data_IF_828741712857
#
_entry.id   IF_828741712857
#
_cell.length_a   1.000
_cell.length_b   1.000
_cell.length_c   1.000
_cell.angle_alpha   90.00
_cell.angle_beta   90.00
_cell.angle_gamma   90.00
#
_symmetry.space_group_name_H-M   'P 1'
#
loop_
_entity.id
_entity.type
_entity.pdbx_description
1 polymer ?
#
# COMPACT_ATOMS: atom_id res chain seq x y z
N UNK A 1 12.57 5.17 -13.74
CA UNK A 1 12.90 5.90 -12.93
C UNK A 1 13.87 6.92 -12.57
N UNK A 2 13.45 7.94 -12.24
CA UNK A 2 14.77 9.09 -11.79
C UNK A 2 15.36 9.23 -10.35
N UNK A 3 16.79 8.76 -10.61
CA UNK A 3 17.45 8.62 -9.27
C UNK A 3 18.49 10.00 -8.80
N UNK A 4 18.03 10.81 -9.98
CA UNK A 4 19.13 12.08 -9.15
C UNK A 4 18.12 12.70 -8.29
N UNK A 5 17.42 12.55 -7.32
CA UNK A 5 16.83 13.10 -6.01
C UNK A 5 17.82 12.48 -5.00
N UNK A 6 18.47 10.82 -5.83
CA UNK A 6 19.30 10.43 -3.99
C UNK A 6 20.87 11.31 -4.17
N UNK A 7 21.11 12.05 -5.85
CA UNK A 7 22.32 12.40 -5.61
C UNK A 7 22.83 13.93 -5.02
N UNK A 8 23.61 13.75 -4.13
CA UNK A 8 24.09 14.90 -3.18
C UNK A 8 24.59 15.93 -4.04
N UNK A 9 23.53 17.15 -3.99
CA UNK A 9 23.60 18.53 -4.82
C UNK A 9 25.39 19.29 -5.21
N UNK A 10 26.18 18.85 -4.52
CA UNK A 10 27.50 19.14 -4.26
C UNK A 10 28.45 18.30 -4.60
N UNK A 11 28.63 17.17 -4.82
CA UNK A 11 29.46 16.17 -5.04
C UNK A 11 28.70 14.99 -5.83
N UNK A 12 29.48 13.79 -6.18
CA UNK A 12 28.92 12.49 -6.77
C UNK A 12 28.32 11.47 -6.00
N UNK A 13 27.78 11.82 -4.50
CA UNK A 13 27.40 10.78 -3.52
C UNK A 13 26.00 10.79 -3.14
N UNK A 14 26.32 9.50 -2.82
CA UNK A 14 24.63 9.25 -2.42
C UNK A 14 24.61 9.85 -1.04
N UNK A 15 22.82 10.22 -1.17
CA UNK A 15 21.98 10.56 -0.06
C UNK A 15 20.74 10.21 0.38
N UNK A 16 20.83 9.06 0.86
CA UNK A 16 19.63 8.40 1.09
C UNK A 16 18.66 9.59 2.17
N UNK A 17 17.51 9.81 1.69
CA UNK A 17 16.60 11.04 1.74
C UNK A 17 15.06 10.66 1.43
N UNK A 18 14.29 10.79 2.14
CA UNK A 18 12.55 10.76 1.84
C UNK A 18 12.45 11.05 0.32
N UNK A 19 11.27 10.29 -0.34
CA UNK A 19 10.79 10.81 -1.27
C UNK A 19 9.97 11.57 -1.43
N UNK A 20 10.26 12.72 -2.63
CA UNK A 20 9.12 13.92 -2.80
C UNK A 20 7.72 12.99 -2.41
N UNK A 21 6.97 14.49 -1.44
CA UNK A 21 5.44 14.11 -1.59
C UNK A 21 4.68 14.21 -2.98
N UNK A 22 3.96 13.53 -3.44
CA UNK A 22 3.13 13.48 -4.11
C UNK A 22 1.88 14.60 -4.08
N UNK A 23 1.90 15.71 -4.12
CA UNK A 23 0.33 16.72 -4.08
C UNK A 23 -0.73 16.64 -4.97
N UNK A 24 -0.81 15.32 -5.98
CA UNK A 24 -1.97 15.77 -6.52
C UNK A 24 -1.50 14.34 -7.28
N UNK A 25 -3.24 13.63 -7.49
CA UNK A 25 -4.71 14.06 -7.30
C UNK A 25 -4.63 13.76 -5.97
N UNK A 26 -4.11 12.47 -5.11
CA UNK A 26 -4.19 12.97 -3.39
C UNK A 26 -2.38 13.03 -3.07
N UNK A 27 -2.49 13.78 -1.63
CA UNK A 27 -1.31 13.82 -1.20
C UNK A 27 -0.82 12.26 -0.61
N UNK A 28 0.44 12.07 -0.77
CA UNK A 28 1.15 10.90 -0.48
C UNK A 28 2.33 11.87 0.22
N UNK A 29 2.88 11.04 1.23
CA UNK A 29 4.15 11.19 1.91
C UNK A 29 4.71 10.04 2.76
N UNK A 30 5.96 10.31 2.14
CA UNK A 30 7.38 9.41 2.65
C UNK A 30 7.32 9.40 4.04
N UNK A 31 7.05 8.56 4.99
CA UNK A 31 6.85 8.94 6.28
C UNK A 31 7.91 8.24 7.29
N UNK A 32 8.77 6.70 6.56
CA UNK A 32 10.06 5.51 6.56
C UNK A 32 11.11 6.74 7.23
N UNK A 33 10.81 5.87 8.96
CA UNK A 33 12.11 6.31 9.17
C UNK A 33 13.69 6.03 8.40
N UNK A 34 14.32 6.91 8.43
CA UNK A 34 15.78 7.05 7.90
C UNK A 34 16.91 6.97 8.75
N UNK A 35 16.71 7.77 9.88
CA UNK A 35 18.09 7.90 10.91
C UNK A 35 18.87 6.98 11.21
N UNK A 36 18.80 5.90 11.42
CA UNK A 36 19.56 5.01 11.37
C UNK A 36 20.83 4.85 10.50
N UNK A 37 19.73 4.85 8.98
CA UNK A 37 19.80 4.23 7.72
C UNK A 37 20.96 5.59 7.41
N UNK A 38 20.58 5.93 7.43
CA UNK A 38 21.06 7.61 6.67
C UNK A 38 23.10 7.70 6.99
N UNK A 39 23.08 7.14 8.39
CA UNK A 39 24.34 6.68 8.82
C UNK A 39 25.39 5.71 8.09
N UNK A 40 24.58 4.48 7.38
CA UNK A 40 25.29 3.42 6.94
C UNK A 40 25.84 4.08 5.22
N UNK A 41 24.64 5.24 4.36
CA UNK A 41 25.24 5.73 3.59
C UNK A 41 26.09 6.99 3.89
N UNK A 42 26.28 7.25 4.44
CA UNK A 42 26.97 8.45 4.75
C UNK A 42 28.41 8.30 3.81
N UNK A 43 29.15 9.02 3.19
CA UNK A 43 30.10 8.85 2.36
C UNK A 43 30.39 8.05 1.31
N UNK A 44 29.27 7.26 1.05
CA UNK A 44 29.10 6.34 -0.26
C UNK A 44 29.28 7.52 -1.44
N UNK A 45 29.77 6.74 -2.41
CA UNK A 45 29.61 7.33 -3.80
C UNK A 45 28.07 7.00 -4.60
N UNK A 46 27.73 7.90 -5.58
CA UNK A 46 26.49 7.34 -5.95
C UNK A 46 26.01 5.98 -5.92
N UNK A 47 27.11 5.27 -6.86
CA UNK A 47 26.90 3.97 -7.35
C UNK A 47 26.48 3.16 -6.44
N UNK A 48 27.65 3.08 -5.47
CA UNK A 48 27.89 2.00 -4.12
C UNK A 48 26.68 2.53 -3.77
N UNK A 49 26.46 3.47 -3.37
CA UNK A 49 24.96 3.76 -2.34
C UNK A 49 23.76 3.46 -2.64
N UNK A 50 23.64 3.43 -4.08
CA UNK A 50 22.37 2.83 -5.28
C UNK A 50 22.71 1.44 -5.01
N UNK A 51 23.04 0.69 -5.48
CA UNK A 51 23.45 -0.72 -4.99
C UNK A 51 22.87 -0.92 -3.65
N UNK A 52 23.23 -0.67 -2.95
CA UNK A 52 23.08 -0.69 -1.42
C UNK A 52 21.70 -0.47 -1.45
N UNK A 53 21.09 0.76 -1.46
CA UNK A 53 19.81 1.04 -1.35
C UNK A 53 18.75 -0.07 -1.96
N UNK A 54 19.07 -0.50 -2.99
CA UNK A 54 18.63 -1.31 -4.02
C UNK A 54 18.08 -2.76 -3.30
N UNK A 55 19.45 -3.10 -2.69
CA UNK A 55 19.35 -3.97 -1.94
C UNK A 55 18.37 -3.99 0.15
N UNK A 56 18.52 -3.21 0.49
CA UNK A 56 18.32 -2.29 1.67
C UNK A 56 16.93 -2.13 1.33
N UNK A 57 16.35 -2.06 0.73
CA UNK A 57 14.59 -1.24 -0.12
C UNK A 57 13.91 -2.22 -0.80
N UNK A 58 14.32 -3.37 -1.01
CA UNK A 58 14.17 -4.25 -1.96
C UNK A 58 13.08 -5.44 -1.61
N UNK A 59 12.15 -4.47 -0.90
CA UNK A 59 10.68 -4.79 -0.26
C UNK A 59 9.90 -3.54 0.11
N UNK A 60 8.52 -3.76 -0.43
CA UNK A 60 7.56 -2.58 0.01
C UNK A 60 7.61 -2.47 1.44
N UNK A 61 7.51 -3.54 2.28
CA UNK A 61 7.74 -3.23 4.02
C UNK A 61 8.38 -2.17 4.22
N UNK A 62 9.48 -1.95 3.47
CA UNK A 62 10.46 -1.31 4.29
C UNK A 62 10.32 0.34 4.20
N UNK A 63 9.10 0.82 3.36
CA UNK A 63 8.54 1.87 2.99
C UNK A 63 7.31 2.42 3.86
N UNK A 64 7.55 3.35 4.79
CA UNK A 64 5.66 3.59 5.43
C UNK A 64 5.60 5.12 4.52
N UNK A 65 4.18 5.03 4.62
CA UNK A 65 3.70 5.99 3.93
C UNK A 65 2.80 6.30 4.30
N UNK A 66 1.97 7.62 4.41
CA UNK A 66 0.95 8.62 4.47
C UNK A 66 -0.14 8.66 3.58
N UNK A 67 -1.12 8.56 3.39
CA UNK A 67 -2.18 9.19 2.20
C UNK A 67 -3.29 9.64 2.67
N UNK A 68 -3.45 11.19 2.42
CA UNK A 68 -4.32 11.92 2.34
C UNK A 68 -5.49 11.38 2.47
N UNK A 69 -6.83 11.67 3.43
CA UNK A 69 -7.67 11.18 3.31
C UNK A 69 -9.05 11.31 2.17
N UNK A 70 -10.16 11.00 1.36
CA UNK A 70 -10.55 10.91 0.80
C UNK A 70 -11.54 12.25 1.01
N UNK A 71 -11.97 12.95 2.01
CA UNK A 71 -12.42 14.44 2.40
C UNK A 71 -11.28 15.46 2.11
N UNK A 72 -10.40 15.83 2.52
CA UNK A 72 -9.44 16.26 2.34
C UNK A 72 -8.57 16.47 1.44
N UNK A 73 -8.68 15.71 0.21
CA UNK A 73 -8.10 14.83 -0.98
C UNK A 73 -9.31 16.17 -1.93
N UNK A 74 -10.39 15.55 -1.87
CA UNK A 74 -12.33 15.88 -2.57
C UNK A 74 -12.35 17.92 -2.29
N UNK A 75 -11.65 18.14 -1.07
CA UNK A 75 -11.75 19.55 -0.78
C UNK A 75 -11.01 20.25 -1.21
N UNK A 76 -9.62 19.83 -1.89
CA UNK A 76 -8.53 20.40 -2.15
C UNK A 76 -8.83 20.62 -4.18
N UNK A 77 -9.27 19.60 -4.52
CA UNK A 77 -9.42 19.12 -5.96
C UNK A 77 -10.24 20.06 -6.91
N UNK A 78 -9.52 20.30 -8.09
CA UNK A 78 -10.31 21.19 -9.10
C UNK A 78 -11.45 21.01 -9.55
N UNK A 79 -12.61 21.56 -10.20
CA UNK A 79 -13.77 21.24 -10.62
C UNK A 79 -13.55 20.76 -11.57
N UNK A 80 -12.52 20.41 -12.29
CA UNK A 80 -12.41 19.43 -13.24
C UNK A 80 -11.99 17.78 -12.81
N UNK A 81 -11.42 18.00 -11.98
CA UNK A 81 -11.24 16.62 -11.46
C UNK A 81 -12.14 15.89 -10.81
N UNK A 82 -12.96 16.62 -10.07
CA UNK A 82 -14.39 16.36 -9.77
C UNK A 82 -15.34 15.62 -10.65
N UNK A 83 -15.60 16.69 -11.40
CA UNK A 83 -16.78 16.83 -12.53
C UNK A 83 -18.06 17.07 -11.86
N UNK A 84 -18.78 16.13 -12.31
CA UNK A 84 -20.40 16.58 -11.27
C UNK A 84 -20.23 16.48 -10.12
N UNK A 85 -19.76 15.54 -8.93
CA UNK A 85 -18.83 15.50 -7.86
C UNK A 85 -18.89 16.46 -7.22
N UNK A 86 -18.71 17.54 -8.07
CA UNK A 86 -18.18 19.09 -7.00
C UNK A 86 -19.27 19.63 -6.46
N UNK A 87 -20.08 19.24 -6.46
CA UNK A 87 -21.61 19.70 -5.48
C UNK A 87 -21.02 19.05 -3.83
N UNK A 88 -20.57 18.00 -3.67
CA UNK A 88 -20.47 17.62 -2.74
C UNK A 88 -18.81 18.40 -1.78
N UNK A 89 -18.24 19.49 -2.36
CA UNK A 89 -16.68 20.03 -2.55
C UNK A 89 -16.30 20.32 -0.67
N UNK A 90 -17.94 20.63 -0.47
CA UNK A 90 -18.26 21.55 0.93
C UNK A 90 -18.75 20.98 1.67
N UNK A 91 -18.80 19.44 1.10
CA UNK A 91 -19.53 18.51 2.71
C UNK A 91 -18.85 17.38 1.97
N UNK A 92 -17.83 16.78 2.03
CA UNK A 92 -17.57 15.63 1.26
C UNK A 92 -18.00 14.21 1.83
N UNK A 93 -18.32 14.49 3.61
CA UNK A 93 -19.13 13.36 4.08
C UNK A 93 -20.15 13.11 3.56
N UNK A 94 -21.23 14.11 2.96
CA UNK A 94 -22.15 13.97 2.04
C UNK A 94 -22.11 12.84 0.94
N UNK A 95 -21.02 13.20 0.53
CA UNK A 95 -20.83 12.08 -0.88
C UNK A 95 -20.79 10.52 -0.80
N UNK A 96 -19.64 10.08 0.52
CA UNK A 96 -18.81 8.92 1.21
C UNK A 96 -20.33 8.46 1.79
N UNK A 97 -21.51 8.86 2.89
CA UNK A 97 -22.58 8.33 2.80
C UNK A 97 -23.83 8.18 1.86
N UNK A 98 -23.84 8.49 0.80
CA UNK A 98 -23.79 8.15 -0.80
C UNK A 98 -23.69 7.13 -1.37
N UNK A 99 -22.53 6.93 -1.04
CA UNK A 99 -21.53 5.79 -1.62
C UNK A 99 -21.84 4.30 -1.20
N UNK A 100 -22.07 4.68 0.48
CA UNK A 100 -21.86 3.88 1.46
C UNK A 100 -23.72 3.05 1.11
N UNK A 101 -24.84 3.85 0.49
CA UNK A 101 -25.51 3.51 -0.08
C UNK A 101 -26.23 3.01 -1.36
N UNK A 102 -24.93 3.09 -2.16
CA UNK A 102 -25.14 2.09 -3.74
C UNK A 102 -25.65 0.71 -3.61
N UNK A 103 -24.72 0.33 -2.65
CA UNK A 103 -25.54 -1.18 -2.65
C UNK A 103 -26.77 -1.87 -1.41
N UNK A 104 -26.39 -0.29 -0.69
CA UNK A 104 -27.61 -0.59 0.33
C UNK A 104 -28.99 0.10 0.47
N UNK A 105 -30.31 -0.63 1.01
CA UNK A 105 -31.73 0.18 0.24
C UNK A 105 -32.24 1.54 1.26
N UNK A 106 -30.88 1.90 1.89
CA UNK A 106 -30.74 3.15 2.96
C UNK A 106 -30.87 4.52 2.18
N UNK A 107 -31.47 5.36 2.70
CA UNK A 107 -31.45 6.89 2.14
C UNK A 107 -30.79 7.67 3.18
N UNK A 108 -30.25 8.76 2.77
CA UNK A 108 -29.34 9.43 3.78
C UNK A 108 -29.91 10.98 3.75
N UNK A 109 -29.78 11.49 4.89
CA UNK A 109 -30.02 12.90 4.80
C UNK A 109 -29.34 14.12 4.49
N UNK A 110 -29.40 15.01 3.50
CA UNK A 110 -28.40 15.51 2.55
C UNK A 110 -28.76 17.41 3.24
N UNK A 111 -28.06 18.13 3.39
CA UNK A 111 -28.54 19.34 3.37
C UNK A 111 -28.94 19.71 2.30
N UNK A 112 -29.58 21.10 2.64
CA UNK A 112 -30.81 21.81 1.78
C UNK A 112 -30.00 21.98 0.30
N UNK A 113 -29.08 22.64 0.65
CA UNK A 113 -27.95 23.48 -0.44
C UNK A 113 -27.56 22.43 -1.75
N UNK A 114 -27.42 21.52 -1.29
CA UNK A 114 -26.44 19.80 -1.79
C UNK A 114 -27.37 19.13 -2.39
N UNK A 115 -28.80 19.05 -1.63
CA UNK A 115 -29.53 18.20 -2.00
C UNK A 115 -29.93 18.65 -2.98
N UNK A 116 -30.40 19.70 -3.56
CA UNK A 116 -31.46 20.81 -4.37
C UNK A 116 -30.33 20.46 -5.83
N UNK A 117 -29.14 21.00 -5.46
CA UNK A 117 -28.50 20.69 -6.47
C UNK A 117 -27.98 19.18 -7.07
N UNK A 118 -27.91 17.94 -6.11
CA UNK A 118 -27.90 16.68 -6.41
C UNK A 118 -28.92 16.01 -7.36
N UNK A 119 -30.06 16.62 -6.72
CA UNK A 119 -31.10 16.19 -7.67
C UNK A 119 -31.35 16.75 -8.89
N UNK A 120 -31.37 18.32 -8.70
CA UNK A 120 -31.21 18.98 -10.21
C UNK A 120 -30.12 18.21 -11.19
N UNK A 121 -28.97 17.38 -10.64
CA UNK A 121 -27.80 17.15 -11.53
C UNK A 121 -28.16 15.55 -11.38
N UNK A 122 -29.53 14.89 -10.87
CA UNK A 122 -29.78 13.37 -11.13
C UNK A 122 -29.21 12.18 -10.51
N UNK A 123 -27.93 13.22 -9.76
CA UNK A 123 -27.27 12.29 -8.91
C UNK A 123 -27.98 11.39 -7.59
N UNK A 124 -29.06 12.14 -7.10
CA UNK A 124 -29.75 11.70 -6.12
C UNK A 124 -31.27 11.76 -6.46
N UNK A 125 -32.02 10.99 -5.83
CA UNK A 125 -33.59 10.98 -5.94
C UNK A 125 -34.46 11.14 -4.14
N UNK A 126 -35.06 11.59 -4.26
CA UNK A 126 -35.76 12.12 -3.05
C UNK A 126 -36.91 11.06 -2.86
N UNK A 127 -36.90 10.62 -1.82
CA UNK A 127 -37.87 9.52 -1.50
C UNK A 127 -39.17 10.17 -0.61
N UNK A 128 -39.71 11.63 -0.81
CA UNK A 128 -40.93 12.06 0.02
C UNK A 128 -40.85 12.40 1.32
N UNK A 129 -39.78 11.70 1.88
CA UNK A 129 -39.36 12.06 3.72
C UNK A 129 -38.63 13.11 3.85
N UNK A 130 -38.03 13.36 2.92
CA UNK A 130 -36.49 14.72 3.46
C UNK A 130 -35.42 13.68 2.87
N UNK A 131 -35.26 12.49 2.80
CA UNK A 131 -34.27 11.86 2.37
C UNK A 131 -33.90 11.62 0.98
N UNK A 132 -32.94 10.83 0.80
CA UNK A 132 -32.19 10.86 -0.74
C UNK A 132 -31.21 9.99 -1.18
N UNK A 133 -31.55 8.96 -1.95
CA UNK A 133 -30.76 7.64 -2.43
C UNK A 133 -29.77 8.11 -3.77
N UNK A 134 -28.62 7.31 -3.52
CA UNK A 134 -28.01 7.61 -4.50
C UNK A 134 -28.50 6.89 -6.33
N UNK A 135 -28.47 7.48 -7.15
CA UNK A 135 -28.90 7.35 -8.77
C UNK A 135 -27.96 6.33 -9.74
N UNK A 136 -28.10 5.48 -10.17
CA UNK A 136 -27.08 4.97 -10.81
C UNK A 136 -26.31 5.98 -11.88
N UNK A 137 -26.54 7.19 -11.84
CA UNK A 137 -25.81 8.23 -12.82
C UNK A 137 -24.90 8.21 -11.04
N UNK A 138 -25.08 8.65 -10.50
CA UNK A 138 -24.32 9.35 -8.94
C UNK A 138 -22.85 7.96 -9.07
N UNK A 139 -23.22 6.93 -8.98
CA UNK A 139 -22.18 5.54 -9.18
C UNK A 139 -21.31 5.65 -9.97
N UNK A 140 -22.05 5.94 -11.68
CA UNK A 140 -21.00 5.91 -12.90
C UNK A 140 -20.39 7.18 -12.66
N UNK A 141 -20.82 8.84 -12.06
CA UNK A 141 -19.66 9.49 -11.94
C UNK A 141 -18.71 9.42 -10.66
N UNK A 142 -18.98 8.77 -9.60
CA UNK A 142 -17.84 8.26 -8.45
C UNK A 142 -16.92 7.34 -9.24
N UNK A 143 -17.10 6.29 -10.49
CA UNK A 143 -16.33 5.79 -11.03
C UNK A 143 -15.69 6.21 -11.63
N UNK A 144 -16.16 6.76 -12.43
CA UNK A 144 -14.92 7.91 -13.19
C UNK A 144 -14.41 9.09 -12.75
N UNK A 145 -14.55 9.19 -11.43
CA UNK A 145 -14.11 10.32 -10.48
C UNK A 145 -12.50 9.38 -10.24
N UNK A 146 -12.97 8.08 -9.87
CA UNK A 146 -11.88 6.88 -9.05
C UNK A 146 -10.54 6.60 -10.28
N UNK A 147 -11.31 6.17 -11.32
CA UNK A 147 -10.81 6.47 -12.78
C UNK A 147 -9.98 7.61 -13.06
N UNK A 148 -10.38 8.88 -13.08
CA UNK A 148 -9.58 9.88 -13.13
C UNK A 148 -8.24 10.26 -12.38
N UNK A 149 -8.35 9.47 -10.53
CA UNK A 149 -7.32 9.87 -9.14
C UNK A 149 -6.60 8.80 -9.54
N UNK A 150 -7.37 6.89 -9.83
CA UNK A 150 -6.17 6.44 -10.40
C UNK A 150 -4.92 6.13 -11.31
N UNK A 151 -5.86 7.23 -12.86
CA UNK A 151 -4.99 7.75 -13.72
C UNK A 151 -3.81 8.61 -13.38
N UNK A 152 -4.29 9.55 -12.51
CA UNK A 152 -3.03 10.86 -12.50
C UNK A 152 -2.24 9.85 -11.47
N UNK A 153 -2.63 9.50 -10.18
CA UNK A 153 -1.73 9.19 -9.53
C UNK A 153 -0.83 8.19 -9.63
N UNK A 154 -1.45 6.89 -11.17
CA UNK A 154 -0.29 6.14 -11.91
C UNK A 154 0.64 7.19 -12.82
N UNK A 155 0.60 8.07 -13.18
CA UNK A 155 1.32 8.77 -13.71
C UNK A 155 2.21 9.45 -13.23
N UNK A 156 1.69 9.92 -11.22
CA UNK A 156 2.89 10.67 -10.82
C UNK A 156 4.07 9.30 -10.67
N UNK A 157 3.26 8.13 -10.13
CA UNK A 157 4.30 7.15 -9.27
C UNK A 157 5.31 6.80 -10.52
N UNK A 158 5.43 6.64 -11.59
CA UNK A 158 6.15 6.24 -12.80
C UNK A 158 7.72 6.50 -12.91
N UNK A 159 8.03 7.77 -11.65
CA UNK A 159 9.34 8.26 -11.53
C UNK A 159 9.86 7.72 -10.55
N UNK A 160 9.38 6.89 -9.69
CA UNK A 160 9.48 6.93 -8.53
C UNK A 160 10.06 5.03 -8.39
N UNK A 161 10.51 4.36 -6.89
CA UNK A 161 10.81 2.80 -7.23
C UNK A 161 9.81 1.97 -7.29
N UNK A 162 9.90 0.87 -7.76
CA UNK A 162 8.43 -0.43 -7.77
C UNK A 162 8.08 -0.67 -6.30
N UNK A 163 9.10 -0.98 -5.33
CA UNK A 163 8.73 -1.06 -4.48
C UNK A 163 8.10 -0.03 -3.71
N UNK A 164 8.51 1.23 -3.85
CA UNK A 164 7.70 2.29 -3.30
C UNK A 164 5.81 2.56 -4.07
N UNK A 165 6.10 2.58 -5.02
CA UNK A 165 5.09 2.84 -5.78
C UNK A 165 3.94 1.42 -5.46
N UNK A 166 4.67 0.03 -5.09
CA UNK A 166 3.84 -0.70 -4.62
C UNK A 166 3.52 -0.64 -3.25
N UNK A 167 3.81 -0.04 -2.07
CA UNK A 167 3.81 0.28 -1.19
C UNK A 167 2.59 1.62 -1.00
N UNK A 168 2.72 2.59 -2.02
CA UNK A 168 1.99 3.66 -1.92
C UNK A 168 0.12 2.84 -2.80
N UNK A 169 0.32 1.82 -3.39
CA UNK A 169 -0.80 1.02 -4.09
C UNK A 169 -1.66 0.34 -2.94
N UNK A 170 -0.55 -0.23 -2.22
CA UNK A 170 -0.90 -1.49 -0.66
C UNK A 170 -2.22 -0.32 -0.12
N UNK A 171 -1.10 0.85 0.34
CA UNK A 171 -1.94 1.75 1.46
C UNK A 171 -3.15 2.61 0.40
N UNK A 172 -3.19 3.07 -0.72
CA UNK A 172 -4.52 3.58 -1.37
C UNK A 172 -5.36 2.22 -1.11
N UNK A 173 -5.45 1.23 -1.55
CA UNK A 173 -6.15 0.43 -1.45
C UNK A 173 -6.64 -0.20 -0.07
N UNK A 174 -6.10 -0.03 1.16
CA UNK A 174 -6.42 0.08 2.80
C UNK A 174 -7.03 1.02 2.83
N UNK A 175 -6.69 2.22 2.69
CA UNK A 175 -7.25 3.82 3.10
C UNK A 175 -8.40 4.32 2.27
N UNK A 176 -8.64 3.66 0.90
CA UNK A 176 -9.57 4.58 0.38
C UNK A 176 -10.73 3.34 0.46
N UNK A 177 -10.80 2.16 1.00
CA UNK A 177 -11.43 1.43 1.18
C UNK A 177 -12.41 0.55 0.18
N UNK A 178 -12.82 -0.54 0.31
CA UNK A 178 -13.06 -1.48 -0.70
C UNK A 178 -14.22 -1.26 -1.18
N UNK A 179 -14.43 -0.61 -1.90
CA UNK A 179 -15.66 -0.72 -2.58
C UNK A 179 -15.30 -1.88 -3.72
N UNK A 180 -16.03 -2.37 -4.35
CA UNK A 180 -15.78 -3.46 -5.93
C UNK A 180 -15.34 -2.34 -6.42
N UNK A 181 -15.87 -0.87 -7.16
CA UNK A 181 -15.85 0.00 -8.08
C UNK A 181 -14.41 0.38 -7.62
N UNK A 182 -13.57 0.32 -6.81
CA UNK A 182 -11.91 1.12 -6.50
C UNK A 182 -10.78 -0.15 -7.16
N UNK A 183 -11.51 -1.00 -6.54
CA UNK A 183 -10.90 -2.80 -7.27
C UNK A 183 -11.06 -2.51 -8.86
N UNK A 184 -12.19 -2.54 -9.73
CA UNK A 184 -13.05 -2.93 -10.71
C UNK A 184 -12.03 -2.01 -11.60
N UNK A 185 -12.33 -0.48 -10.72
CA UNK A 185 -11.58 0.67 -11.11
C UNK A 185 -9.88 0.32 -11.80
N UNK A 186 -9.29 0.03 -10.80
CA UNK A 186 -7.49 0.08 -10.43
C UNK A 186 -7.30 -1.96 -11.64
N UNK A 187 -8.41 -2.36 -11.33
CA UNK A 187 -8.39 -3.90 -12.60
C UNK A 187 -8.05 -3.40 -14.02
N UNK A 188 -9.24 -2.19 -14.49
CA UNK A 188 -9.01 -1.70 -15.68
C UNK A 188 -8.31 -0.65 -15.81
N UNK A 189 -7.93 0.20 -15.25
CA UNK A 189 -7.18 1.44 -15.70
C UNK A 189 -5.62 1.44 -14.75
N UNK A 190 -5.75 0.54 -13.45
CA UNK A 190 -4.16 1.15 -13.09
C UNK A 190 -3.16 0.24 -14.11
N UNK A 191 -1.91 0.82 -13.55
CA UNK A 191 -0.70 -0.07 -14.89
C UNK A 191 -0.77 -1.63 -14.59
N UNK A 192 0.18 -2.78 -14.67
CA UNK A 192 0.24 -3.90 -14.18
C UNK A 192 0.69 -3.88 -12.76
N UNK A 193 1.60 -2.94 -12.45
CA UNK A 193 1.79 -3.63 -10.83
C UNK A 193 0.60 -2.96 -9.73
N UNK A 194 -0.28 -1.94 -10.05
CA UNK A 194 -1.79 -1.51 -9.66
C UNK A 194 -2.46 -2.88 -9.70
N UNK A 195 -2.62 -2.88 -10.53
CA UNK A 195 -3.36 -4.51 -11.20
C UNK A 195 -3.38 -5.77 -10.08
N UNK A 196 -1.43 -6.02 -9.98
CA UNK A 196 -0.89 -6.98 -9.09
C UNK A 196 -1.46 -7.35 -7.75
N UNK A 197 -1.41 -5.78 -7.10
CA UNK A 197 -1.31 -5.60 -5.77
C UNK A 197 -3.06 -5.50 -5.49
N UNK A 198 -3.97 -5.96 -6.52
CA UNK A 198 -5.53 -5.78 -5.96
C UNK A 198 -6.16 -6.95 -6.61
N UNK A 199 -5.76 -8.21 -7.74
CA UNK A 199 -5.92 -9.10 -8.08
C UNK A 199 -5.96 -10.01 -7.19
N UNK A 200 -4.74 -9.73 -5.68
CA UNK A 200 -4.42 -11.01 -4.78
C UNK A 200 -3.46 -11.66 -5.56
N UNK A 201 -2.99 -11.90 -7.32
CA UNK A 201 -1.84 -12.25 -7.75
C UNK A 201 -0.78 -12.56 -6.41
N UNK A 202 -0.30 -11.26 -6.25
CA UNK A 202 1.16 -10.93 -5.02
C UNK A 202 0.38 -11.47 -4.00
N UNK A 203 -0.43 -11.41 -3.44
CA UNK A 203 -0.79 -12.30 -2.50
C UNK A 203 -0.66 -13.58 -2.26
N UNK A 204 -1.42 -14.45 -3.49
CA UNK A 204 -1.65 -15.61 -3.90
C UNK A 204 -0.37 -16.03 -3.97
N UNK A 205 0.56 -15.49 -5.34
CA UNK A 205 2.23 -15.68 -5.21
C UNK A 205 2.79 -15.54 -3.91
N UNK A 206 2.90 -14.62 -2.77
CA UNK A 206 2.89 -14.61 -1.59
C UNK A 206 3.01 -15.26 -0.63
N UNK A 207 1.65 -16.22 -0.77
CA UNK A 207 1.19 -17.06 0.33
C UNK A 207 1.73 -18.54 -0.83
N UNK A 208 1.92 -18.49 -1.77
CA UNK A 208 2.30 -19.83 -2.12
C UNK A 208 3.72 -19.37 -2.08
N UNK A 209 4.01 -18.74 -2.19
CA UNK A 209 5.87 -18.36 -1.80
C UNK A 209 6.21 -19.05 -0.02
N UNK A 210 5.22 -18.25 0.46
CA UNK A 210 5.25 -18.40 2.08
C UNK A 210 5.03 -19.84 2.50
N UNK A 211 4.04 -20.59 1.88
CA UNK A 211 3.61 -21.62 2.01
C UNK A 211 4.80 -22.83 1.68
N UNK A 212 5.32 -22.54 -0.01
CA UNK A 212 6.16 -23.07 -0.31
C UNK A 212 7.68 -23.09 0.50
N UNK A 213 8.07 -21.62 0.89
CA UNK A 213 8.98 -21.57 1.88
C UNK A 213 8.85 -22.50 3.28
N UNK A 214 7.79 -22.12 3.86
CA UNK A 214 7.45 -22.68 5.30
C UNK A 214 7.49 -24.03 5.24
N UNK A 215 6.78 -24.75 4.23
CA UNK A 215 7.18 -26.35 3.85
C UNK A 215 8.63 -26.84 3.74
N UNK A 216 9.35 -25.90 3.32
CA UNK A 216 10.77 -26.15 3.12
C UNK A 216 11.21 -26.38 4.53
N UNK A 217 10.86 -25.08 5.34
CA UNK A 217 11.41 -25.04 6.30
C UNK A 217 11.55 -25.83 7.53
N UNK A 218 9.70 -26.14 6.97
CA UNK A 218 9.30 -27.39 8.13
C UNK A 218 9.70 -28.76 7.83
N UNK A 219 10.03 -29.48 6.48
CA UNK A 219 10.81 -30.31 5.88
C UNK A 219 12.29 -30.23 6.46
N UNK A 220 13.26 -29.16 6.36
CA UNK A 220 14.10 -29.53 6.95
C UNK A 220 14.25 -29.25 8.72
N UNK A 221 13.45 -28.59 9.33
CA UNK A 221 13.31 -28.82 10.65
C UNK A 221 12.97 -30.26 11.50
N UNK A 222 12.04 -31.12 10.27
CA UNK A 222 11.50 -32.29 10.24
C UNK A 222 12.87 -33.18 10.35
N UNK A 223 13.76 -32.89 9.19
CA UNK A 223 14.80 -33.73 9.12
C UNK A 223 16.00 -33.23 10.09
N UNK A 224 16.06 -31.90 10.95
CA UNK A 224 16.86 -31.70 12.05
C UNK A 224 16.16 -32.43 12.95
N UNK A 225 15.14 -32.92 13.37
CA UNK A 225 14.54 -33.31 14.23
C UNK A 225 14.69 -34.45 14.48
N UNK A 226 14.36 -35.29 13.00
CA UNK A 226 15.08 -36.92 12.80
C UNK A 226 16.55 -36.83 13.34
N UNK A 227 17.18 -35.91 12.94
CA UNK A 227 18.67 -35.88 13.17
C UNK A 227 18.76 -35.90 14.63
N UNK A 228 18.11 -34.83 15.37
CA UNK A 228 17.93 -34.90 16.75
C UNK A 228 17.71 -36.78 17.18
N UNK A 229 17.06 -36.65 17.13
CA UNK A 229 16.26 -37.58 17.48
C UNK A 229 17.18 -39.19 17.32
N UNK A 230 18.03 -38.78 16.41
CA UNK A 230 18.57 -40.08 15.71
C UNK A 230 20.17 -40.30 16.44
N UNK A 231 20.46 -38.50 16.77
CA UNK A 231 21.75 -38.24 17.62
C UNK A 231 21.62 -38.97 18.96
N UNK A 232 20.21 -38.32 19.33
CA UNK A 232 19.80 -39.04 20.82
C UNK A 232 19.49 -40.44 21.31
N UNK A 233 19.09 -41.07 20.22
CA UNK A 233 19.41 -42.54 20.39
C UNK A 233 20.49 -42.95 20.49
N UNK A 234 21.60 -42.25 19.39
CA UNK A 234 23.03 -43.10 19.84
C UNK A 234 23.84 -42.67 20.87
N UNK A 235 23.17 -42.47 21.86
CA UNK A 235 23.76 -42.56 23.09
C UNK A 235 25.46 -41.62 23.07
N UNK A 236 25.78 -40.73 22.48
CA UNK A 236 26.60 -40.11 22.60
C UNK A 236 27.22 -39.72 24.25
N UNK A 237 28.30 -40.33 24.25
CA UNK A 237 28.99 -39.96 25.68
C UNK A 237 30.27 -39.25 25.62
N UNK A 238 30.31 -38.23 25.98
CA UNK A 238 31.80 -37.31 26.10
C UNK A 238 31.21 -35.67 25.65
N UNK A 239 32.10 -34.55 25.43
CA UNK A 239 32.45 -33.30 24.96
C UNK A 239 31.35 -32.90 24.11
N UNK A 240 30.86 -33.93 23.34
CA UNK A 240 30.08 -33.57 22.08
C UNK A 240 29.03 -33.21 22.44
N UNK A 241 28.03 -33.42 23.96
CA UNK A 241 26.68 -32.86 24.49
C UNK A 241 26.76 -31.87 24.71
N UNK A 242 28.02 -30.57 24.71
CA UNK A 242 28.12 -29.39 24.79
C UNK A 242 27.88 -28.71 24.04
N UNK A 243 28.50 -29.28 22.28
CA UNK A 243 28.53 -28.87 21.12
C UNK A 243 26.92 -28.63 20.55
N UNK A 244 26.04 -29.91 20.67
CA UNK A 244 24.90 -30.40 20.37
C UNK A 244 24.09 -28.84 20.86
N UNK A 245 24.50 -28.94 22.43
CA UNK A 245 23.30 -27.86 22.85
C UNK A 245 23.71 -26.63 22.34
N UNK A 246 24.82 -26.26 22.37
CA UNK A 246 25.64 -24.60 21.50
C UNK A 246 25.01 -24.96 19.60
N UNK A 247 24.71 -25.75 19.02
CA UNK A 247 24.25 -25.68 18.08
C UNK A 247 22.65 -25.54 18.10
N UNK A 248 22.00 -26.26 19.00
CA UNK A 248 20.52 -25.85 19.35
C UNK A 248 20.26 -24.40 19.77
N UNK A 249 21.45 -24.05 20.68
CA UNK A 249 20.69 -23.11 20.68
C UNK A 249 21.03 -21.52 19.72
N UNK A 250 22.44 -21.71 18.85
CA UNK A 250 22.47 -20.80 18.01
C UNK A 250 21.08 -21.21 17.21
N UNK A 251 20.43 -22.44 16.62
CA UNK A 251 19.91 -22.60 15.67
C UNK A 251 18.53 -21.53 16.35
N UNK A 252 18.01 -21.57 18.07
CA UNK A 252 16.84 -20.93 18.26
C UNK A 252 17.26 -19.57 18.23
N UNK A 253 18.28 -19.11 18.35
CA UNK A 253 18.59 -17.59 18.02
C UNK A 253 18.65 -17.50 16.87
N UNK A 254 18.78 -17.93 15.58
CA UNK A 254 18.51 -17.38 14.64
C UNK A 254 17.21 -17.46 13.66
N UNK A 255 16.48 -18.27 14.62
CA UNK A 255 14.96 -18.43 14.14
C UNK A 255 14.58 -17.30 15.04
N UNK A 256 14.72 -16.95 16.12
CA UNK A 256 14.25 -15.72 16.70
C UNK A 256 14.65 -14.50 16.54
N UNK A 257 15.56 -14.30 15.61
CA UNK A 257 16.38 -13.48 14.83
C UNK A 257 15.68 -12.64 13.70
N UNK A 258 15.16 -14.06 12.91
CA UNK A 258 13.99 -13.79 11.91
C UNK A 258 12.94 -13.42 12.02
N UNK A 259 11.94 -13.45 13.13
CA UNK A 259 10.58 -12.68 13.40
C UNK A 259 11.18 -11.60 13.88
N UNK A 260 11.43 -10.73 14.52
CA UNK A 260 11.65 -9.49 15.01
C UNK A 260 12.82 -8.69 14.54
#
# INVERSE_FOLDING_TARGET
>A
MDWSYFESQKSDRFNLKKLPAIKSPIRIVDVTDLDDYQHDYSGLDFEDGLEEYLHTFDGYHMYEVEVERTEEAMSRMSAAMLGPLKIFKQDPNSMLRLYDCIDDSDAVSLPHDVASKAEQSGLVEGDGDGYFKPTERFATEVQEFATRVVQALWEKLQGYPEHYQQAVWDMAASDLEPSALFRETVQNHGGTLARGVLSGEAAEELEALFEGKMDAYRDELEEIGDALESIRKEQLRGPKKILIKVAIAVAIVVIVALFF
#
